data_IF_559688747769
#
_entry.id   IF_559688747769
#
_cell.length_a   1.000
_cell.length_b   1.000
_cell.length_c   1.000
_cell.angle_alpha   90.00
_cell.angle_beta   90.00
_cell.angle_gamma   90.00
#
_symmetry.space_group_name_H-M   'P 1'
#
loop_
_entity.id
_entity.type
_entity.pdbx_description
1 polymer ?
#
# COMPACT_ATOMS: atom_id res chain seq x y z
N UNK A 1 -6.71 -27.01 -7.08
CA UNK A 1 -6.60 -25.79 -7.89
C UNK A 1 -5.20 -25.19 -8.04
N UNK A 2 -4.55 -25.66 -9.18
CA UNK A 2 -2.92 -25.20 -8.98
C UNK A 2 -2.91 -24.12 -8.65
N UNK A 3 -3.04 -23.14 -7.88
CA UNK A 3 -2.52 -21.75 -7.45
C UNK A 3 -1.83 -20.87 -8.36
N UNK A 4 -2.51 -20.28 -9.16
CA UNK A 4 -1.90 -19.09 -10.27
C UNK A 4 -0.98 -18.39 -9.64
N UNK A 5 0.43 -18.44 -9.72
CA UNK A 5 1.58 -17.65 -8.68
C UNK A 5 1.06 -16.36 -9.83
N UNK A 6 0.65 -15.38 -8.35
CA UNK A 6 0.83 -14.22 -9.02
C UNK A 6 2.17 -13.51 -9.70
N UNK A 7 1.72 -12.90 -10.99
CA UNK A 7 2.97 -12.44 -11.53
C UNK A 7 3.22 -10.69 -11.00
N UNK A 8 4.34 -10.95 -10.65
CA UNK A 8 5.18 -9.72 -10.41
C UNK A 8 4.99 -8.13 -11.19
N UNK A 9 6.03 -8.93 -12.42
CA UNK A 9 5.67 -7.90 -13.72
C UNK A 9 4.59 -7.66 -14.20
N UNK A 10 3.26 -8.29 -14.09
CA UNK A 10 1.91 -8.04 -14.39
C UNK A 10 1.46 -7.19 -13.47
N UNK A 11 1.55 -7.03 -12.05
CA UNK A 11 1.60 -6.20 -10.82
C UNK A 11 1.50 -4.73 -11.34
N UNK A 12 3.14 -4.94 -11.68
CA UNK A 12 4.02 -3.66 -11.37
C UNK A 12 3.55 -2.72 -13.16
N UNK A 13 3.54 -3.58 -14.04
CA UNK A 13 2.82 -2.95 -15.17
C UNK A 13 1.68 -2.13 -15.46
N UNK A 14 0.96 -2.56 -14.77
CA UNK A 14 -0.59 -1.99 -14.36
C UNK A 14 -0.40 -0.83 -13.50
N UNK A 15 0.16 -1.08 -12.41
CA UNK A 15 1.25 0.24 -11.74
C UNK A 15 1.31 1.16 -12.49
N UNK A 16 2.67 0.85 -13.71
CA UNK A 16 3.33 1.79 -14.05
C UNK A 16 2.66 2.49 -15.09
N UNK A 17 1.30 1.81 -15.41
CA UNK A 17 0.00 2.93 -16.54
C UNK A 17 -0.34 3.35 -15.84
N UNK A 18 -0.56 2.82 -14.69
CA UNK A 18 -1.56 4.20 -13.99
C UNK A 18 -0.71 5.42 -13.25
N UNK A 19 0.01 5.32 -12.72
CA UNK A 19 1.21 6.00 -12.58
C UNK A 19 1.31 7.67 -13.92
N UNK A 20 1.76 6.93 -14.98
CA UNK A 20 1.43 7.26 -16.60
C UNK A 20 0.36 8.22 -16.65
N UNK A 21 -0.59 7.13 -16.25
CA UNK A 21 -2.02 8.22 -17.26
C UNK A 21 -2.51 9.08 -15.54
N UNK A 22 -2.11 9.54 -14.18
CA UNK A 22 -1.84 10.52 -13.09
C UNK A 22 -1.10 11.09 -13.42
N UNK A 23 -0.13 11.36 -14.12
CA UNK A 23 1.39 11.68 -13.76
C UNK A 23 0.81 13.80 -13.78
N UNK A 24 0.15 13.92 -14.39
CA UNK A 24 -0.32 15.59 -14.47
C UNK A 24 -0.97 16.06 -12.79
N UNK A 25 -2.00 15.01 -13.05
CA UNK A 25 -2.62 15.41 -11.63
C UNK A 25 -1.46 15.20 -10.45
N UNK A 26 -0.99 14.56 -10.61
CA UNK A 26 0.05 14.12 -9.19
C UNK A 26 0.97 15.45 -8.99
N UNK A 27 1.88 15.64 -10.56
CA UNK A 27 2.34 17.03 -10.19
C UNK A 27 1.88 17.64 -9.89
N UNK A 28 0.49 18.02 -10.05
CA UNK A 28 -0.78 19.38 -9.91
C UNK A 28 -0.39 19.18 -8.30
N UNK A 29 -0.77 17.69 -7.25
CA UNK A 29 -1.01 17.94 -6.18
C UNK A 29 0.05 18.26 -5.30
N UNK A 30 1.20 18.37 -6.32
CA UNK A 30 2.79 18.89 -5.34
C UNK A 30 3.00 19.91 -5.25
N UNK A 31 2.61 21.07 -4.26
CA UNK A 31 2.64 22.10 -4.33
C UNK A 31 4.39 23.04 -3.89
N UNK A 32 5.25 21.62 -3.89
CA UNK A 32 6.49 22.16 -3.76
C UNK A 32 7.30 22.90 -4.82
N UNK A 33 7.75 21.58 -5.54
CA UNK A 33 8.58 21.79 -6.99
C UNK A 33 7.46 20.86 -8.02
N UNK A 34 6.58 20.30 -8.00
CA UNK A 34 5.08 19.86 -8.99
C UNK A 34 6.15 19.00 -10.04
N UNK A 35 6.97 17.54 -8.88
CA UNK A 35 7.58 17.24 -9.60
C UNK A 35 7.14 15.47 -9.35
N UNK A 36 6.40 15.53 -8.39
CA UNK A 36 6.36 13.92 -8.09
C UNK A 36 5.51 12.98 -9.06
N UNK A 37 4.83 12.71 -9.56
CA UNK A 37 3.98 12.48 -10.60
C UNK A 37 5.38 11.95 -11.39
N UNK A 38 5.87 12.92 -11.92
CA UNK A 38 7.38 12.34 -12.86
C UNK A 38 7.92 11.37 -12.02
N UNK A 39 8.73 12.24 -10.95
CA UNK A 39 9.22 10.73 -9.85
C UNK A 39 8.47 9.56 -10.09
N UNK A 40 6.77 9.63 -10.03
CA UNK A 40 6.36 8.19 -9.04
C UNK A 40 6.12 7.57 -10.87
N UNK A 41 6.36 8.05 -11.84
CA UNK A 41 6.58 7.50 -13.70
C UNK A 41 8.04 7.06 -13.23
N UNK A 42 8.51 7.27 -12.93
CA UNK A 42 10.16 6.75 -13.35
C UNK A 42 10.53 5.82 -12.42
N UNK A 43 9.82 5.79 -11.03
CA UNK A 43 9.76 4.62 -9.94
C UNK A 43 9.83 3.36 -10.67
N UNK A 44 8.21 3.52 -11.19
CA UNK A 44 7.49 2.28 -11.60
C UNK A 44 7.72 1.77 -12.96
N UNK A 45 8.32 2.57 -13.65
CA UNK A 45 8.99 2.27 -14.72
C UNK A 45 10.26 1.62 -14.75
N UNK A 46 11.19 2.30 -13.96
CA UNK A 46 12.45 1.26 -13.34
C UNK A 46 12.34 0.13 -12.64
N UNK A 47 10.61 -0.08 -11.72
CA UNK A 47 10.55 -1.35 -11.08
C UNK A 47 9.94 -2.39 -12.02
N UNK A 48 9.06 -2.18 -13.49
CA UNK A 48 8.27 -2.92 -14.32
C UNK A 48 9.68 -3.38 -15.29
N UNK A 49 10.73 -2.41 -15.50
CA UNK A 49 12.00 -2.76 -16.28
C UNK A 49 13.02 -4.48 -15.28
N UNK A 50 13.28 -3.83 -14.21
CA UNK A 50 13.96 -4.77 -13.30
C UNK A 50 13.20 -6.10 -12.86
N UNK A 51 11.57 -5.69 -12.95
CA UNK A 51 10.61 -7.34 -13.14
C UNK A 51 10.85 -8.32 -14.48
N UNK A 52 10.44 -7.44 -15.07
CA UNK A 52 10.69 -8.02 -16.59
C UNK A 52 12.52 -8.57 -17.02
N UNK A 53 13.08 -8.14 -16.44
CA UNK A 53 14.56 -8.68 -16.56
C UNK A 53 14.85 -9.80 -15.62
N UNK A 54 14.42 -9.67 -14.88
CA UNK A 54 13.95 -10.93 -13.43
C UNK A 54 12.91 -11.51 -13.82
N UNK A 55 12.24 -12.20 -14.53
CA UNK A 55 10.97 -12.73 -14.84
C UNK A 55 10.81 -14.13 -14.54
N UNK A 56 11.82 -14.48 -14.58
CA UNK A 56 11.57 -15.90 -14.10
C UNK A 56 13.15 -16.32 -12.78
N UNK A 57 12.97 -15.33 -12.18
CA UNK A 57 13.51 -15.84 -10.95
C UNK A 57 12.98 -15.59 -9.59
N UNK A 58 13.17 -16.11 -8.32
CA UNK A 58 12.32 -16.30 -7.14
C UNK A 58 11.86 -14.17 -6.81
N UNK A 59 10.54 -14.60 -6.46
CA UNK A 59 9.47 -13.00 -6.15
C UNK A 59 10.87 -12.13 -5.18
N UNK A 60 11.25 -12.43 -4.43
CA UNK A 60 12.73 -11.86 -3.42
C UNK A 60 13.60 -11.49 -4.07
N UNK A 61 14.41 -12.19 -5.31
CA UNK A 61 15.02 -11.36 -6.15
C UNK A 61 14.67 -10.41 -6.80
N UNK A 62 13.52 -10.64 -7.43
CA UNK A 62 13.24 -9.63 -8.62
C UNK A 62 12.83 -8.31 -7.73
N UNK A 63 12.27 -8.28 -6.65
CA UNK A 63 12.24 -6.93 -5.51
C UNK A 63 13.54 -6.49 -5.37
N UNK A 64 14.35 -7.74 -4.93
CA UNK A 64 15.66 -7.14 -4.14
C UNK A 64 17.04 -6.29 -5.62
N UNK A 65 16.36 -6.72 -6.59
CA UNK A 65 17.08 -6.48 -8.27
C UNK A 65 16.28 -5.21 -8.33
N UNK A 66 15.08 -4.67 -8.21
CA UNK A 66 14.36 -3.99 -8.49
C UNK A 66 14.79 -2.37 -7.51
N UNK A 67 15.20 -3.45 -6.50
CA UNK A 67 15.79 -1.61 -5.40
C UNK A 67 16.85 -1.75 -5.70
N UNK A 68 17.64 -2.18 -6.12
CA UNK A 68 19.31 -2.06 -6.60
C UNK A 68 19.25 -1.18 -7.61
N UNK A 69 18.39 -1.41 -9.21
CA UNK A 69 18.00 -0.89 -9.79
C UNK A 69 17.64 0.41 -9.99
N UNK A 70 16.88 0.41 -8.94
CA UNK A 70 16.39 1.97 -8.68
C UNK A 70 16.91 2.91 -7.63
N UNK A 71 17.65 2.37 -6.79
CA UNK A 71 18.75 3.41 -6.17
C UNK A 71 19.80 3.83 -7.34
N UNK A 72 20.36 3.21 -8.17
CA UNK A 72 21.68 3.45 -9.23
C UNK A 72 20.75 4.04 -10.35
N UNK A 73 19.52 4.26 -10.57
CA UNK A 73 18.98 5.17 -11.54
C UNK A 73 18.53 6.57 -10.92
N UNK A 74 17.86 6.51 -9.89
CA UNK A 74 17.35 7.83 -9.29
C UNK A 74 17.94 7.99 -7.89
N UNK A 75 18.01 9.40 -7.59
CA UNK A 75 18.66 9.94 -5.97
C UNK A 75 17.30 10.66 -5.43
N UNK A 76 15.78 10.54 -5.95
CA UNK A 76 15.13 11.45 -5.66
C UNK A 76 14.75 10.62 -4.45
N UNK A 77 13.88 11.94 -3.31
CA UNK A 77 13.12 10.92 -1.80
C UNK A 77 12.24 10.21 -2.15
N UNK A 78 11.61 10.29 -3.13
CA UNK A 78 10.74 9.21 -3.39
C UNK A 78 11.27 8.11 -4.03
N UNK A 79 12.09 7.47 -4.80
CA UNK A 79 12.85 6.57 -5.59
C UNK A 79 13.65 5.66 -4.34
N UNK A 80 14.10 6.67 -3.23
CA UNK A 80 14.82 6.23 -2.07
C UNK A 80 14.30 5.64 -1.08
N UNK A 81 12.78 6.31 -0.53
CA UNK A 81 11.73 5.18 -0.19
C UNK A 81 11.12 3.98 -0.41
N UNK A 82 11.12 4.21 -1.82
CA UNK A 82 10.69 2.49 -2.23
C UNK A 82 11.44 1.88 -2.69
N UNK A 83 12.64 2.64 -3.18
CA UNK A 83 14.21 1.10 -2.74
C UNK A 83 13.82 0.64 -1.35
N UNK A 84 14.05 1.22 -0.79
CA UNK A 84 14.02 0.73 1.11
C UNK A 84 12.61 -0.48 0.99
N UNK A 85 11.54 0.32 0.62
CA UNK A 85 10.38 -0.86 0.53
C UNK A 85 10.70 -2.17 0.15
N UNK A 86 10.71 -2.01 -1.32
CA UNK A 86 11.35 -3.14 -2.09
C UNK A 86 12.30 -3.76 -1.35
N UNK A 87 13.91 -3.61 -0.89
CA UNK A 87 14.47 -4.02 -0.35
C UNK A 87 13.87 -5.20 1.01
N UNK A 88 12.78 -3.97 1.68
CA UNK A 88 12.29 -5.04 3.21
C UNK A 88 10.93 -5.96 2.27
N UNK A 89 10.42 -5.80 1.59
CA UNK A 89 9.74 -6.58 0.79
C UNK A 89 10.21 -7.82 -0.02
N UNK A 90 11.74 -7.49 -0.47
CA UNK A 90 11.92 -9.00 -0.92
C UNK A 90 12.49 -9.64 0.45
N UNK A 91 13.16 -9.16 1.45
CA UNK A 91 13.26 -10.22 2.67
C UNK A 91 11.87 -10.97 3.30
N UNK A 92 10.85 -10.28 3.30
CA UNK A 92 9.92 -10.44 3.60
C UNK A 92 9.07 -11.93 2.91
N UNK A 93 9.42 -11.48 1.84
CA UNK A 93 8.68 -12.55 0.72
C UNK A 93 9.83 -13.70 -0.14
N UNK A 94 11.03 -13.62 0.97
CA UNK A 94 11.89 -14.91 0.38
C UNK A 94 11.13 -16.29 1.23
N UNK A 95 11.35 -17.35 0.10
CA UNK A 95 11.20 -18.67 0.60
C UNK A 95 9.61 -18.63 0.63
N UNK A 96 8.71 -17.70 -0.18
CA UNK A 96 7.10 -17.64 -0.10
C UNK A 96 6.70 -17.37 -1.19
N UNK A 97 5.43 -18.12 -1.89
CA UNK A 97 5.08 -17.64 -2.79
C UNK A 97 4.08 -16.43 -3.06
N UNK A 98 3.88 -15.87 -3.90
CA UNK A 98 3.35 -14.21 -4.07
C UNK A 98 1.36 -15.01 -4.48
N UNK A 99 0.92 -14.66 -3.46
CA UNK A 99 -0.49 -14.72 -3.26
C UNK A 99 -1.02 -13.33 -2.40
N UNK A 100 -2.64 -13.85 -2.52
CA UNK A 100 -3.64 -12.61 -1.85
C UNK A 100 -3.03 -12.73 -0.31
N UNK A 101 -2.18 -13.60 0.74
CA UNK A 101 -2.10 -13.22 1.53
C UNK A 101 -0.04 -12.85 1.96
N UNK A 102 0.06 -12.95 0.59
CA UNK A 102 1.57 -12.30 0.94
C UNK A 102 1.32 -10.96 0.18
N UNK A 103 0.96 -10.52 -0.64
CA UNK A 103 0.87 -9.76 -1.57
C UNK A 103 0.44 -8.11 -0.72
N UNK A 104 -0.74 -8.13 -0.01
CA UNK A 104 -0.99 -7.33 1.11
C UNK A 104 -0.18 -6.43 1.86
N UNK A 105 0.52 -7.71 2.33
CA UNK A 105 1.87 -7.13 3.36
C UNK A 105 2.61 -6.24 2.56
N UNK A 106 3.37 -7.12 1.48
CA UNK A 106 4.07 -6.92 0.81
C UNK A 106 3.95 -5.49 0.42
N UNK A 107 2.25 -5.25 -0.54
CA UNK A 107 2.27 -3.58 -1.13
C UNK A 107 2.06 -2.41 0.26
N UNK A 108 2.11 -2.85 1.57
CA UNK A 108 2.11 -2.13 2.39
C UNK A 108 3.45 -1.77 3.13
N UNK A 109 4.54 -2.64 2.77
CA UNK A 109 5.87 -2.43 3.03
C UNK A 109 6.71 -1.95 2.34
N UNK A 110 5.93 -1.65 1.28
CA UNK A 110 6.64 -0.86 -0.58
C UNK A 110 6.05 0.55 0.30
N UNK A 111 4.79 0.89 -0.01
CA UNK A 111 4.00 1.75 0.48
C UNK A 111 4.92 2.83 1.94
N UNK A 112 5.11 1.92 2.86
CA UNK A 112 5.00 2.41 4.25
C UNK A 112 6.65 3.04 3.74
N UNK A 113 7.58 2.94 2.85
CA UNK A 113 8.85 2.89 2.60
C UNK A 113 10.17 2.12 3.48
N UNK A 114 9.28 0.93 3.98
CA UNK A 114 10.00 -0.34 4.43
C UNK A 114 10.04 0.00 6.25
N UNK A 115 9.19 1.08 6.54
CA UNK A 115 8.62 1.23 7.91
C UNK A 115 7.84 -0.30 8.19
N UNK A 116 8.50 -1.10 8.53
CA UNK A 116 7.62 -2.24 9.58
C UNK A 116 6.10 -1.71 10.22
N UNK A 117 5.26 -1.34 10.21
CA UNK A 117 4.63 -1.22 11.15
C UNK A 117 4.80 -2.04 12.58
N UNK A 118 5.09 -1.25 13.60
CA UNK A 118 5.52 -2.29 15.09
C UNK A 118 3.52 -3.01 14.86
N UNK A 119 3.85 -3.74 14.59
CA UNK A 119 2.76 -5.04 14.72
C UNK A 119 3.51 -5.81 16.68
N UNK A 120 2.93 -5.00 17.24
CA UNK A 120 3.20 -5.01 18.86
C UNK A 120 3.68 -6.99 18.73
N UNK A 121 4.16 -7.26 18.97
CA UNK A 121 4.48 -9.14 19.00
C UNK A 121 3.86 -9.63 19.18
N UNK A 122 3.02 -10.85 18.94
CA UNK A 122 2.34 -11.89 19.57
C UNK A 122 0.97 -11.90 19.61
N UNK A 123 -0.24 -12.00 18.60
CA UNK A 123 -0.73 -13.39 18.54
C UNK A 123 -0.99 -14.29 17.59
N UNK A 124 -0.97 -15.42 17.26
CA UNK A 124 -1.64 -16.12 15.57
C UNK A 124 -2.87 -15.99 16.27
N UNK A 125 -3.91 -15.59 14.68
CA UNK A 125 -5.17 -15.64 14.44
C UNK A 125 -6.18 -14.17 14.74
N UNK A 126 -5.37 -13.34 14.57
CA UNK A 126 -5.92 -12.19 14.78
C UNK A 126 -6.08 -10.75 13.89
N UNK A 127 -6.37 -10.82 12.48
CA UNK A 127 -6.16 -9.80 11.81
C UNK A 127 -7.34 -8.90 11.64
N UNK A 128 -8.30 -9.05 12.61
CA UNK A 128 -10.19 -8.41 12.41
C UNK A 128 -10.43 -8.39 13.45
N UNK A 129 -10.53 -9.69 14.22
CA UNK A 129 -11.43 -10.00 15.54
C UNK A 129 -10.95 -9.69 16.42
N UNK A 130 -9.57 -8.84 16.62
CA UNK A 130 -9.12 -8.69 17.70
C UNK A 130 -9.71 -6.93 17.77
N UNK A 131 -9.40 -6.39 16.65
CA UNK A 131 -9.37 -4.65 16.38
C UNK A 131 -11.48 -4.54 16.97
N UNK A 132 -12.04 -5.58 16.61
CA UNK A 132 -13.65 -5.60 16.74
C UNK A 132 -13.55 -6.01 18.41
N UNK A 133 -12.71 -6.79 18.77
CA UNK A 133 -12.51 -7.05 20.40
C UNK A 133 -12.08 -5.92 21.46
N UNK A 134 -11.11 -4.84 20.54
CA UNK A 134 -10.82 -3.85 21.66
C UNK A 134 -11.72 -2.70 21.80
N UNK A 135 -12.80 -2.35 20.71
CA UNK A 135 -13.89 -2.11 20.28
C UNK A 135 -14.91 -2.40 20.99
N UNK A 136 -14.98 -3.57 20.99
CA UNK A 136 -16.17 -3.56 21.95
C UNK A 136 -15.80 -3.82 23.61
N UNK A 137 -14.47 -3.87 23.86
CA UNK A 137 -14.14 -4.27 25.76
C UNK A 137 -13.79 -2.74 25.98
N UNK A 138 -14.52 -2.09 25.92
CA UNK A 138 -14.34 -0.53 26.89
C UNK A 138 -13.57 -0.75 28.28
N UNK A 139 -12.04 -0.64 28.54
CA UNK A 139 -11.50 -0.53 29.67
C UNK A 139 -10.09 -0.04 29.55
N UNK A 140 -9.64 0.99 29.86
CA UNK A 140 -8.91 2.39 30.45
C UNK A 140 -7.72 1.57 30.61
N UNK A 141 -6.64 2.42 29.84
CA UNK A 141 -5.48 2.71 30.91
C UNK A 141 -4.58 4.03 29.95
N UNK A 142 -4.63 5.25 30.62
CA UNK A 142 -4.07 6.35 29.97
C UNK A 142 -2.66 6.51 30.53
N UNK A 143 -1.87 6.11 29.83
CA UNK A 143 -0.13 7.34 30.10
C UNK A 143 0.12 8.21 28.85
N UNK A 144 0.63 8.98 28.70
CA UNK A 144 1.14 9.98 28.22
C UNK A 144 2.53 9.51 26.92
N UNK A 145 2.25 10.30 25.57
CA UNK A 145 3.66 10.92 24.88
C UNK A 145 3.00 11.21 23.62
N UNK A 146 3.30 13.12 24.19
CA UNK A 146 3.48 13.68 23.33
C UNK A 146 4.67 13.56 22.52
N UNK A 147 4.54 13.60 21.13
CA UNK A 147 5.56 13.53 20.14
C UNK A 147 5.36 13.13 18.47
N UNK A 148 4.89 13.65 17.86
CA UNK A 148 5.51 13.39 16.04
C UNK A 148 4.08 13.11 15.69
N UNK A 149 2.96 14.37 15.18
CA UNK A 149 2.21 14.26 14.07
C UNK A 149 2.63 13.54 12.58
N UNK A 150 2.29 11.89 12.07
CA UNK A 150 2.36 11.38 11.30
C UNK A 150 1.79 9.97 11.92
N UNK A 151 0.17 9.46 12.12
CA UNK A 151 -0.02 8.33 12.03
C UNK A 151 -1.92 8.70 12.22
N UNK A 152 -2.59 7.95 11.26
CA UNK A 152 -4.00 8.25 11.36
C UNK A 152 -4.87 8.73 12.71
N UNK A 153 -5.88 9.41 12.57
CA UNK A 153 -5.80 9.41 14.10
C UNK A 153 -6.67 8.88 14.72
N UNK A 154 -6.87 8.94 15.81
CA UNK A 154 -7.65 8.38 16.46
C UNK A 154 -9.74 8.21 16.47
N UNK A 155 -9.68 9.88 15.83
CA UNK A 155 -11.11 10.00 15.50
C UNK A 155 -11.22 9.79 13.98
N UNK A 156 -10.37 9.92 12.82
CA UNK A 156 -10.00 9.39 11.84
C UNK A 156 -10.74 7.87 11.87
N UNK A 157 -10.16 6.84 12.41
CA UNK A 157 -10.93 5.84 12.83
C UNK A 157 -12.11 5.34 13.30
N UNK A 158 -11.96 6.53 14.35
CA UNK A 158 -13.67 6.24 14.91
C UNK A 158 -14.55 6.69 13.89
N UNK A 159 -14.67 8.06 13.06
CA UNK A 159 -15.30 8.29 11.84
C UNK A 159 -15.46 7.43 11.03
N UNK A 160 -14.58 6.44 10.51
CA UNK A 160 -14.22 5.22 9.27
C UNK A 160 -15.31 3.96 10.46
N UNK A 161 -15.31 3.58 11.28
CA UNK A 161 -15.57 2.38 11.95
C UNK A 161 -17.68 3.39 12.41
N UNK A 162 -17.66 4.39 12.18
CA UNK A 162 -18.82 4.71 12.30
C UNK A 162 -20.00 5.03 10.95
N UNK A 163 -18.92 5.04 10.36
CA UNK A 163 -19.38 5.24 9.03
C UNK A 163 -19.49 4.10 7.74
N UNK A 164 -18.90 3.20 8.42
CA UNK A 164 -18.90 1.22 8.24
C UNK A 164 -20.41 0.75 8.61
N UNK A 165 -20.20 1.00 9.92
CA UNK A 165 -21.39 0.45 10.93
C UNK A 165 -22.60 1.53 10.24
N UNK A 166 -22.79 2.43 10.17
CA UNK A 166 -24.18 3.18 9.46
C UNK A 166 -24.35 2.66 8.20
N UNK A 167 -23.75 2.41 6.75
CA UNK A 167 -23.82 1.60 5.76
C UNK A 167 -24.23 0.37 6.02
N UNK A 168 -23.34 -0.47 6.80
CA UNK A 168 -23.96 -1.82 6.94
C UNK A 168 -25.57 -1.84 7.69
N UNK A 169 -25.88 -0.96 8.46
CA UNK A 169 -27.54 -0.66 8.50
C UNK A 169 -28.38 -0.10 7.61
N UNK A 170 -27.80 0.38 6.24
CA UNK A 170 -28.28 0.62 5.32
C UNK A 170 -28.31 0.09 4.37
N UNK A 171 -27.85 -1.21 5.08
CA UNK A 171 -27.71 -2.47 3.62
C UNK A 171 -27.10 -2.46 2.85
N UNK A 172 -25.85 -1.31 2.48
CA UNK A 172 -24.51 -1.70 1.81
C UNK A 172 -23.74 -2.43 1.86
N UNK A 173 -22.99 -3.05 0.77
CA UNK A 173 -22.09 -4.01 0.38
C UNK A 173 -20.94 -3.54 1.09
N UNK A 174 -19.90 -4.69 1.68
CA UNK A 174 -19.03 -4.55 2.55
C UNK A 174 -17.76 -3.72 2.04
N UNK A 175 -17.61 -3.38 -0.21
CA UNK A 175 -16.66 -3.04 -0.61
C UNK A 175 -16.77 -1.52 -0.64
N UNK A 176 -18.96 -1.13 -0.52
CA UNK A 176 -19.29 0.15 -1.14
C UNK A 176 -19.09 1.02 0.46
N UNK A 177 -19.06 0.37 1.69
CA UNK A 177 -18.53 0.96 2.74
C UNK A 177 -17.42 1.17 2.74
N UNK A 178 -16.21 0.04 2.57
CA UNK A 178 -14.66 0.23 2.50
C UNK A 178 -14.58 1.49 1.15
N UNK A 179 -15.27 1.87 -0.47
CA UNK A 179 -15.17 2.90 -0.87
C UNK A 179 -15.45 4.34 -0.29
N UNK A 180 -16.17 4.18 0.39
CA UNK A 180 -16.90 5.39 1.26
C UNK A 180 -16.10 6.15 2.51
N UNK A 181 -15.85 5.09 3.24
CA UNK A 181 -14.68 5.35 4.33
C UNK A 181 -13.74 6.17 4.06
N UNK A 182 -13.13 5.02 2.78
CA UNK A 182 -11.62 5.45 2.29
C UNK A 182 -11.35 7.10 1.63
N UNK A 183 -12.73 6.89 1.02
CA UNK A 183 -13.04 9.10 0.01
C UNK A 183 -13.40 9.67 1.44
N UNK A 184 -14.11 9.34 2.29
CA UNK A 184 -13.94 10.34 3.13
C UNK A 184 -12.80 10.70 4.70
N UNK A 185 -12.12 9.67 4.44
CA UNK A 185 -10.38 9.57 4.80
C UNK A 185 -9.59 10.77 4.28
N UNK A 186 -9.70 10.33 3.06
CA UNK A 186 -9.11 11.16 2.09
C UNK A 186 -9.70 12.33 1.96
N UNK A 187 -10.57 13.27 2.29
CA UNK A 187 -11.17 14.17 2.08
C UNK A 187 -10.85 15.14 3.37
N UNK A 188 -10.30 14.65 4.67
CA UNK A 188 -10.28 15.25 5.85
C UNK A 188 -8.62 15.28 6.48
N UNK A 189 -7.93 14.64 6.13
CA UNK A 189 -6.18 14.42 6.70
C UNK A 189 -5.62 15.00 5.43
N UNK A 190 -5.05 16.19 5.80
CA UNK A 190 -4.13 16.83 4.68
C UNK A 190 -3.57 16.21 3.38
N UNK A 191 -3.80 16.34 2.44
CA UNK A 191 -4.01 15.61 1.35
C UNK A 191 -2.75 15.92 0.26
N UNK A 192 -1.29 14.93 1.12
CA UNK A 192 -0.23 14.64 0.27
C UNK A 192 0.01 14.26 -0.63
N UNK A 193 0.22 14.74 -1.30
CA UNK A 193 0.74 14.02 -2.66
C UNK A 193 1.17 12.53 -2.66
N UNK A 194 1.74 12.24 -1.63
CA UNK A 194 2.71 11.23 -1.51
C UNK A 194 1.17 10.15 -1.07
N UNK A 195 -0.25 10.32 -0.21
CA UNK A 195 -1.26 9.85 -0.18
C UNK A 195 -2.27 9.25 -1.46
N UNK A 196 -2.25 10.12 -1.83
CA UNK A 196 -2.79 10.21 -3.50
C UNK A 196 -2.56 8.66 -4.58
N UNK A 197 -0.85 9.50 -4.67
CA UNK A 197 0.18 8.46 -5.42
C UNK A 197 0.32 6.73 -4.92
N UNK A 198 0.01 6.57 -3.43
CA UNK A 198 -0.78 5.22 -2.69
C UNK A 198 -1.59 4.82 -2.88
N UNK A 199 -2.56 5.83 -3.19
CA UNK A 199 -3.92 4.91 -3.18
C UNK A 199 -4.42 4.33 -4.52
N UNK A 200 -3.37 5.36 -5.87
CA UNK A 200 -3.66 4.80 -6.92
C UNK A 200 -2.63 3.82 -7.29
N UNK A 201 -2.13 3.24 -6.48
CA UNK A 201 -1.29 1.94 -6.83
C UNK A 201 -1.76 1.29 -5.79
N UNK A 202 -2.77 1.67 -5.00
CA UNK A 202 -3.20 0.47 -3.97
C UNK A 202 -4.31 -0.27 -4.73
N UNK A 203 -5.19 0.70 -5.20
CA UNK A 203 -6.60 0.35 -5.79
C UNK A 203 -6.13 -0.38 -7.31
N UNK A 204 -5.05 0.26 -7.73
CA UNK A 204 -4.39 -0.63 -9.09
C UNK A 204 -3.52 -2.32 -8.89
N UNK A 205 -3.55 -2.36 -7.52
CA UNK A 205 -2.86 -4.02 -7.28
C UNK A 205 -4.14 -4.58 -7.25
N UNK A 206 -4.99 -4.16 -5.84
CA UNK A 206 -6.65 -4.77 -6.06
C UNK A 206 -7.20 -5.31 -7.19
N UNK A 207 -7.23 -4.07 -8.28
CA UNK A 207 -8.04 -4.57 -9.48
C UNK A 207 -7.00 -5.20 -10.18
N UNK A 208 -6.18 -5.69 -10.36
CA UNK A 208 -4.96 -6.75 -10.95
C UNK A 208 -5.17 -8.14 -10.30
N UNK A 209 -5.26 -8.05 -8.88
CA UNK A 209 -5.29 -9.05 -8.34
C UNK A 209 -6.52 -9.99 -8.42
N UNK A 210 -8.14 -9.12 -8.43
CA UNK A 210 -8.93 -9.56 -8.72
C UNK A 210 -9.74 -9.57 -9.65
N UNK A 211 -8.49 -9.14 -10.68
CA UNK A 211 -8.67 -9.60 -12.66
C UNK A 211 -8.42 -10.68 -12.66
N UNK A 212 -7.44 -11.20 -12.07
CA UNK A 212 -6.40 -12.34 -11.69
C UNK A 212 -7.43 -13.57 -11.29
N UNK A 213 -8.09 -13.50 -10.23
CA UNK A 213 -9.04 -14.43 -9.24
C UNK A 213 -10.67 -14.63 -10.32
N UNK A 214 -10.68 -13.36 -10.87
CA UNK A 214 -11.93 -13.84 -11.83
C UNK A 214 -11.74 -14.77 -13.02
N UNK A 215 -10.43 -14.77 -13.87
CA UNK A 215 -10.21 -15.94 -15.12
C UNK A 215 -10.03 -16.98 -14.61
#
# INVERSE_FOLDING_TARGET
MSGEQVNLLDIFKQVSKTMKNNQSELNEADDYNHDHGDHMVEIFEVITAAMKEKKNADPADQLEYAAQLLRNKSTSGSAQMYAKGLTEASKEISGKSVDLNTVVPLLQTLLSGGEAKTTAAASKDSGLGDLLGSLLGGGTTAQAAESSDQGLDISDLLGAGLSYMQSKQSGSSDIEALTKALVNSTQTGEKTYRSQSSELVTNTVLQALSGLMTK
#
